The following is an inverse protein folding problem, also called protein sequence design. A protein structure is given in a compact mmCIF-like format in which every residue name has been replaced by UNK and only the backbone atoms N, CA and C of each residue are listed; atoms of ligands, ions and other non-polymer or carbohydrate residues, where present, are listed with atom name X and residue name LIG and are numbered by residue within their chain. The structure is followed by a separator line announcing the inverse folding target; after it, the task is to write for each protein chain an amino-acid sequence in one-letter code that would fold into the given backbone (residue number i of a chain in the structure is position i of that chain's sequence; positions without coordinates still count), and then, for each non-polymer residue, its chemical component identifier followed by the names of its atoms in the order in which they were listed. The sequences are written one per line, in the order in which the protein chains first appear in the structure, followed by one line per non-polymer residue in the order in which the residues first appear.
data_IF_407127941257
#
_entry.id   IF_407127941257
#
_cell.length_a   1.000
_cell.length_b   1.000
_cell.length_c   1.000
_cell.angle_alpha   90.00
_cell.angle_beta   90.00
_cell.angle_gamma   90.00
#
_symmetry.space_group_name_H-M   'P 1'
#
loop_
_entity.id
_entity.type
_entity.pdbx_description
1 polymer ?
#
# COMPACT_ATOMS: atom_id res chain seq x y z
N UNK A 1 9.13 14.48 2.26
CA UNK A 1 7.75 14.54 2.89
C UNK A 1 6.85 13.44 3.11
N UNK A 2 6.30 13.58 4.32
CA UNK A 2 6.14 12.02 4.72
C UNK A 2 5.04 11.87 3.46
N UNK A 3 5.30 9.91 3.55
CA UNK A 3 3.74 9.38 2.94
C UNK A 3 2.45 9.63 3.35
N UNK A 4 1.50 10.45 2.81
CA UNK A 4 0.12 10.91 2.86
C UNK A 4 -0.50 9.48 3.80
N UNK A 5 0.09 8.02 3.22
CA UNK A 5 -1.04 6.99 3.29
C UNK A 5 -0.39 6.34 4.63
N UNK A 6 0.51 6.54 5.12
CA UNK A 6 1.43 5.56 6.43
C UNK A 6 0.61 5.72 7.21
N UNK A 7 -0.42 6.22 7.74
CA UNK A 7 -1.03 6.17 8.81
C UNK A 7 -2.35 5.26 8.98
N UNK A 8 -3.26 5.55 7.31
CA UNK A 8 -3.99 4.57 6.97
C UNK A 8 -3.54 3.07 6.67
N UNK A 9 -2.55 2.91 6.01
CA UNK A 9 -2.36 1.72 5.71
C UNK A 9 -2.06 1.04 7.36
N UNK A 10 -0.94 1.57 7.92
CA UNK A 10 -0.55 1.30 9.45
C UNK A 10 -1.96 0.86 10.25
N UNK A 11 -3.19 1.82 10.49
CA UNK A 11 -4.37 1.12 11.06
C UNK A 11 -5.12 -0.37 10.22
N UNK A 12 -4.60 -0.12 8.80
CA UNK A 12 -5.35 -1.62 8.38
C UNK A 12 -4.68 -2.71 8.26
N UNK A 13 -3.51 -2.50 8.28
CA UNK A 13 -2.18 -3.97 8.63
C UNK A 13 -2.74 -4.70 10.10
N UNK A 14 -3.15 -3.29 10.98
CA UNK A 14 -3.21 -3.93 12.65
C UNK A 14 -4.66 -4.91 12.60
N UNK A 15 -5.97 -4.49 11.55
CA UNK A 15 -6.74 -5.26 11.54
C UNK A 15 -6.84 -6.71 11.08
N UNK A 16 -5.49 -7.31 10.44
CA UNK A 16 -5.48 -8.65 10.42
C UNK A 16 -3.57 -9.12 9.98
N UNK A 17 -3.86 -9.85 9.89
CA UNK A 17 -2.15 -10.34 9.83
C UNK A 17 -1.24 -10.42 8.20
N UNK A 18 -1.95 -10.40 7.82
CA UNK A 18 -1.72 -10.97 6.17
C UNK A 18 -2.46 -9.81 4.93
N UNK A 19 -2.18 -8.72 4.55
CA UNK A 19 -3.19 -8.39 3.15
C UNK A 19 -2.20 -8.39 1.93
N UNK A 20 -3.31 -8.94 0.86
CA UNK A 20 -3.05 -8.70 -0.64
C UNK A 20 -2.27 -6.72 -1.01
N UNK A 21 -1.79 -6.43 -1.28
CA UNK A 21 -1.30 -5.35 -1.75
C UNK A 21 -2.65 -4.67 -2.23
N UNK A 22 -3.01 -5.07 -3.92
CA UNK A 22 -4.26 -4.87 -4.50
C UNK A 22 -5.63 -4.93 -3.34
N UNK A 23 -5.88 -5.56 -2.62
CA UNK A 23 -6.95 -5.41 -1.46
C UNK A 23 -6.61 -4.37 -0.46
N UNK A 24 -5.66 -4.12 -0.04
CA UNK A 24 -4.84 -3.16 0.37
C UNK A 24 -5.50 -1.54 0.14
N UNK A 25 -5.15 -1.44 -1.40
CA UNK A 25 -5.05 -0.49 -2.24
C UNK A 25 -6.79 -0.23 -2.37
N UNK A 26 -7.18 -1.29 -2.66
CA UNK A 26 -9.25 -0.96 -2.77
C UNK A 26 -9.71 -0.50 -1.53
N UNK A 27 -9.44 -0.59 -0.55
CA UNK A 27 -10.08 -0.33 0.87
C UNK A 27 -9.70 0.89 1.47
N UNK A 28 -8.34 1.08 1.33
CA UNK A 28 -8.08 2.69 1.17
C UNK A 28 -8.79 4.19 0.30
N UNK A 29 -8.87 3.29 -1.12
CA UNK A 29 -9.72 4.15 -2.22
C UNK A 29 -11.28 4.00 -0.98
N UNK A 30 -11.77 2.61 -1.04
CA UNK A 30 -13.38 2.79 -0.36
C UNK A 30 -13.32 4.13 0.67
N UNK A 31 -12.26 3.85 1.69
CA UNK A 31 -11.98 4.68 2.70
C UNK A 31 -12.12 6.62 2.05
N UNK A 32 -11.93 6.84 0.89
CA UNK A 32 -11.64 8.13 0.43
C UNK A 32 -10.02 8.24 1.07
N UNK A 33 -8.97 7.52 1.13
CA UNK A 33 -7.63 7.39 1.34
C UNK A 33 -7.42 7.89 0.45
N UNK A 34 -7.45 7.49 -0.72
CA UNK A 34 -6.80 7.33 -2.15
C UNK A 34 -7.62 7.62 -3.18
N UNK A 35 -7.68 8.96 -4.16
CA UNK A 35 -8.65 9.39 -4.74
C UNK A 35 -7.55 8.76 -6.25
N UNK A 36 -8.28 9.61 -7.47
CA UNK A 36 -7.68 9.60 -8.80
C UNK A 36 -6.28 10.41 -8.87
N UNK A 37 -5.27 9.96 -8.83
CA UNK A 37 -3.99 10.60 -9.35
C UNK A 37 -3.40 11.41 -10.79
N UNK A 38 -4.04 10.64 -11.54
CA UNK A 38 -3.97 11.22 -12.96
C UNK A 38 -5.70 11.17 -14.12
N UNK A 39 -5.74 11.35 -14.99
CA UNK A 39 -6.75 11.51 -15.96
C UNK A 39 -6.83 9.99 -16.87
N UNK A 40 -5.16 10.01 -17.12
CA UNK A 40 -4.88 8.93 -18.16
C UNK A 40 -5.14 7.53 -16.92
N UNK A 41 -6.29 6.60 -17.37
CA UNK A 41 -6.09 4.74 -16.39
C UNK A 41 -4.66 4.54 -16.08
N UNK A 42 -3.98 4.17 -16.86
CA UNK A 42 -2.39 3.75 -16.60
C UNK A 42 -1.71 4.29 -15.81
N UNK A 43 -1.51 5.61 -16.34
CA UNK A 43 -0.46 6.46 -15.51
C UNK A 43 -0.87 6.49 -13.76
N UNK A 44 -2.79 6.98 -13.62
CA UNK A 44 -3.65 6.63 -12.45
C UNK A 44 -3.41 5.81 -11.79
N UNK A 45 -3.09 4.51 -12.45
CA UNK A 45 -3.22 2.96 -11.64
C UNK A 45 -1.50 2.83 -10.80
N UNK A 46 -0.62 3.37 -12.13
CA UNK A 46 0.81 3.46 -11.52
C UNK A 46 0.77 4.30 -10.29
N UNK A 47 0.74 5.61 -10.76
CA UNK A 47 0.92 6.66 -9.37
C UNK A 47 0.15 6.07 -7.95
N UNK A 48 -1.01 5.76 -7.70
CA UNK A 48 -1.35 4.69 -6.70
C UNK A 48 -0.51 4.04 -6.45
N UNK A 49 -0.39 2.61 -7.22
CA UNK A 49 0.57 1.81 -6.72
C UNK A 49 2.21 1.94 -6.25
N UNK A 50 2.32 3.17 -6.76
CA UNK A 50 3.95 3.65 -6.13
C UNK A 50 3.77 4.35 -5.01
N UNK A 51 2.79 4.77 -4.67
CA UNK A 51 2.52 5.53 -3.58
C UNK A 51 1.77 4.52 -2.67
N UNK A 52 1.32 3.42 -2.51
CA UNK A 52 1.19 2.58 -1.46
C UNK A 52 2.11 1.82 -0.92
N UNK A 53 3.10 1.57 -2.37
CA UNK A 53 4.35 0.76 -2.33
C UNK A 53 5.33 1.16 -1.53
N UNK A 54 5.70 2.76 -1.85
CA UNK A 54 6.53 3.85 -1.06
C UNK A 54 6.18 3.87 0.26
N UNK A 55 4.51 4.02 0.83
CA UNK A 55 4.41 3.79 1.98
C UNK A 55 4.72 2.89 2.77
N UNK A 56 4.63 1.68 1.98
CA UNK A 56 4.53 0.31 2.44
C UNK A 56 6.34 0.01 3.17
N UNK A 57 7.28 0.76 2.45
CA UNK A 57 8.29 0.15 2.76
C UNK A 57 9.08 1.50 3.61
N UNK A 58 8.26 2.94 3.40
CA UNK A 58 8.66 3.61 4.60
C UNK A 58 8.42 3.28 6.23
N UNK A 59 6.81 2.29 6.05
CA UNK A 59 6.67 1.62 7.06
C UNK A 59 7.22 0.79 8.09
N UNK A 60 7.81 0.22 6.66
CA UNK A 60 8.42 -1.00 7.57
C UNK A 60 9.98 -0.39 7.82
N UNK A 61 10.15 1.09 7.82
CA UNK A 61 11.78 1.43 7.98
C UNK A 61 11.62 1.81 9.41
N UNK A 62 10.02 2.14 9.75
CA UNK A 62 9.92 2.94 10.83
C UNK A 62 9.32 2.04 11.95
N UNK A 63 9.09 0.73 11.65
CA UNK A 63 8.53 -0.65 12.87
C UNK A 63 9.95 -0.94 13.00
N UNK A 64 11.40 -0.96 12.17
CA UNK A 64 12.43 -1.71 12.37
C UNK A 64 13.00 -0.84 13.79
N UNK A 65 13.95 -1.68 14.64
CA UNK A 65 14.24 -3.15 14.63
C UNK A 65 12.34 -3.58 15.44
N UNK A 66 11.87 -3.02 16.13
CA UNK A 66 10.85 -3.30 17.27
C UNK A 66 9.77 -4.14 16.76
N UNK A 67 9.84 -3.96 15.12
CA UNK A 67 8.46 -5.08 14.84
C UNK A 67 9.32 -5.32 12.88
N UNK A 68 8.79 -6.03 12.67
CA UNK A 68 8.95 -7.02 11.26
C UNK A 68 8.03 -6.85 9.98
N UNK A 69 7.69 -5.97 9.59
CA UNK A 69 6.46 -5.49 8.93
C UNK A 69 7.22 -6.72 7.06
N UNK A 70 6.59 -7.32 6.95
CA UNK A 70 6.99 -8.07 5.61
C UNK A 70 6.00 -8.00 4.10
N UNK A 71 7.03 -7.54 3.11
CA UNK A 71 6.30 -7.03 2.08
C UNK A 71 6.85 -8.30 0.92
N UNK A 72 6.07 -8.97 0.46
CA UNK A 72 6.12 -9.82 -0.70
C UNK A 72 5.50 -10.56 -1.71
N UNK A 73 6.01 -10.39 -2.96
CA UNK A 73 5.27 -10.66 -3.91
C UNK A 73 3.99 -11.18 -4.54
N UNK A 74 3.00 -10.57 -5.04
CA UNK A 74 2.33 -10.80 -6.02
C UNK A 74 2.82 -12.09 -7.00
N UNK A 75 2.43 -13.89 -6.66
CA UNK A 75 2.94 -14.87 -7.79
C UNK A 75 2.03 -14.62 -9.15
N UNK A 76 3.07 -14.35 -10.07
CA UNK A 76 2.40 -14.85 -11.45
C UNK A 76 2.91 -15.85 -12.30
N UNK A 77 2.30 -16.61 -12.51
CA UNK A 77 2.71 -18.34 -12.87
C UNK A 77 2.18 -18.21 -14.17
N UNK A 78 2.67 -18.57 -15.42
CA UNK A 78 2.04 -18.66 -17.26
C UNK A 78 3.20 -20.06 -16.83
N UNK A 79 2.10 -21.14 -17.53
CA UNK A 79 2.29 -22.80 -18.07
C UNK A 79 1.96 -22.99 -19.36
#
# INVERSE_FOLDING_TARGET
MLNPLIDEIFELILTKDTWMVHTLALKLQQQGAIDSLDIQPDRDLFKRNFLIMNALYQLQQQLHPSQHLAIASLQITLT
#
